data_IF_357281294935
#
_entry.id   IF_357281294935
#
_cell.length_a   1.000
_cell.length_b   1.000
_cell.length_c   1.000
_cell.angle_alpha   90.00
_cell.angle_beta   90.00
_cell.angle_gamma   90.00
#
_symmetry.space_group_name_H-M   'P 1'
#
loop_
_entity.id
_entity.type
_entity.pdbx_description
1 polymer ?
#
# COMPACT_ATOMS: atom_id res chain seq x y z
N UNK A 1 -9.57 -16.99 6.54
CA UNK A 1 -8.09 -18.08 6.95
C UNK A 1 -7.10 -17.49 6.16
N UNK A 2 -7.77 -17.63 4.90
CA UNK A 2 -6.47 -17.04 3.85
C UNK A 2 -5.67 -15.54 4.23
N UNK A 3 -6.91 -14.43 4.32
CA UNK A 3 -6.15 -13.17 4.58
C UNK A 3 -5.25 -13.36 5.82
N UNK A 4 -5.72 -14.42 6.68
CA UNK A 4 -4.74 -14.42 8.25
C UNK A 4 -2.86 -15.12 7.90
N UNK A 5 -3.33 -15.97 6.87
CA UNK A 5 -2.08 -16.84 6.33
C UNK A 5 -1.02 -15.59 5.28
N UNK A 6 -1.61 -14.46 5.04
CA UNK A 6 -1.00 -14.04 3.70
C UNK A 6 0.07 -12.98 4.16
N UNK A 7 -0.07 -13.20 6.32
CA UNK A 7 1.74 -12.40 6.64
C UNK A 7 2.53 -13.61 7.40
N UNK A 8 2.44 -14.41 6.90
CA UNK A 8 2.69 -15.96 7.46
C UNK A 8 3.59 -16.07 6.36
N UNK A 9 5.28 -15.69 6.38
CA UNK A 9 6.52 -16.38 5.39
C UNK A 9 6.97 -17.74 4.87
N UNK A 10 6.74 -18.31 3.74
CA UNK A 10 7.44 -19.63 3.74
C UNK A 10 8.64 -19.18 2.42
N UNK A 11 9.70 -19.81 3.15
CA UNK A 11 11.00 -19.49 2.54
C UNK A 11 11.09 -20.97 1.47
N UNK A 12 11.15 -20.80 0.05
CA UNK A 12 11.74 -21.73 -1.19
C UNK A 12 12.52 -21.24 -1.82
N UNK A 13 12.09 -20.82 -2.95
CA UNK A 13 12.98 -19.93 -4.09
C UNK A 13 12.97 -18.61 -3.76
N UNK A 14 12.37 -18.49 -3.29
CA UNK A 14 12.05 -16.72 -2.72
C UNK A 14 11.36 -16.89 -1.53
N UNK A 15 10.30 -15.92 -0.91
CA UNK A 15 9.76 -15.53 -0.01
C UNK A 15 8.17 -15.40 -0.37
N UNK A 16 7.46 -16.93 -0.74
CA UNK A 16 6.42 -16.96 -0.33
C UNK A 16 5.25 -16.64 0.79
N UNK A 17 4.00 -16.71 0.39
CA UNK A 17 3.36 -16.21 1.74
C UNK A 17 2.33 -17.48 2.02
N UNK A 18 2.15 -18.09 3.23
CA UNK A 18 1.35 -19.52 3.55
C UNK A 18 -0.31 -18.90 2.18
N UNK A 19 -0.64 -17.49 2.57
CA UNK A 19 -1.57 -17.14 2.02
C UNK A 19 -1.69 -17.24 0.10
N UNK A 20 -0.51 -17.12 -0.26
CA UNK A 20 -0.69 -17.36 -1.67
C UNK A 20 -0.67 -18.87 -1.92
N UNK A 21 0.07 -19.64 -1.41
CA UNK A 21 0.09 -21.15 -1.33
C UNK A 21 -1.38 -21.60 -1.51
N UNK A 22 -2.18 -20.99 -0.38
CA UNK A 22 -3.90 -21.43 0.25
C UNK A 22 -4.29 -21.36 -1.50
N UNK A 23 -4.46 -19.60 -2.15
CA UNK A 23 -4.99 -19.02 -3.00
C UNK A 23 -5.05 -20.35 -4.27
N UNK A 24 -3.41 -20.62 -4.55
CA UNK A 24 -3.23 -21.26 -5.50
C UNK A 24 -3.92 -22.68 -5.58
N UNK A 25 -3.44 -23.58 -4.26
CA UNK A 25 -4.24 -24.73 -3.81
C UNK A 25 -5.62 -24.50 -4.05
N UNK A 26 -6.57 -23.57 -3.77
CA UNK A 26 -8.07 -23.19 -3.74
C UNK A 26 -8.29 -22.74 -5.12
N UNK A 27 -7.58 -22.33 -6.28
CA UNK A 27 -7.93 -22.12 -7.16
C UNK A 27 -8.74 -22.38 -7.94
N UNK A 28 -8.40 -23.66 -8.35
CA UNK A 28 -9.51 -24.79 -9.12
C UNK A 28 -11.11 -24.80 -8.49
N UNK A 29 -11.09 -24.48 -7.30
CA UNK A 29 -12.31 -24.61 -6.78
C UNK A 29 -13.31 -23.23 -6.74
N UNK A 30 -12.24 -22.26 -7.34
CA UNK A 30 -13.27 -21.30 -7.36
C UNK A 30 -13.05 -20.70 -9.07
N UNK A 31 -12.58 -21.38 -9.45
CA UNK A 31 -12.58 -21.47 -11.66
C UNK A 31 -13.79 -20.32 -11.65
N UNK A 32 -15.12 -21.18 -11.55
CA UNK A 32 -15.88 -20.92 -12.06
C UNK A 32 -16.63 -19.14 -11.77
N UNK A 33 -16.15 -18.86 -10.52
CA UNK A 33 -16.39 -17.77 -10.06
C UNK A 33 -15.30 -16.01 -10.29
N UNK A 34 -14.27 -17.50 -10.75
CA UNK A 34 -13.26 -16.08 -11.56
C UNK A 34 -13.34 -15.70 -12.67
N UNK A 35 -14.08 -17.01 -13.40
CA UNK A 35 -14.10 -16.44 -14.87
C UNK A 35 -15.45 -16.13 -14.84
N UNK A 36 -16.77 -15.65 -13.68
CA UNK A 36 -17.27 -15.05 -14.11
C UNK A 36 -16.80 -13.75 -14.20
N UNK A 37 -16.25 -13.45 -12.85
CA UNK A 37 -15.12 -11.95 -12.09
C UNK A 37 -14.57 -11.32 -13.46
N UNK A 38 -13.64 -12.38 -14.65
CA UNK A 38 -13.30 -11.82 -15.78
C UNK A 38 -14.29 -11.33 -16.80
N UNK A 39 -15.89 -11.21 -16.64
CA UNK A 39 -16.86 -10.43 -17.67
C UNK A 39 -16.69 -9.12 -17.35
N UNK A 40 -16.38 -9.00 -15.90
CA UNK A 40 -15.80 -7.80 -15.49
C UNK A 40 -15.30 -7.03 -16.19
N UNK A 41 -15.65 -5.86 -16.94
CA UNK A 41 -14.23 -5.13 -17.80
C UNK A 41 -13.23 -4.44 -17.49
N UNK A 42 -13.41 -4.16 -16.26
CA UNK A 42 -11.83 -3.49 -15.20
C UNK A 42 -11.48 -4.45 -14.72
N UNK A 43 -11.78 -5.67 -14.62
CA UNK A 43 -11.22 -7.28 -14.29
C UNK A 43 -10.10 -7.60 -15.47
N UNK A 44 -10.64 -7.01 -16.34
CA UNK A 44 -10.27 -7.21 -17.77
C UNK A 44 -8.82 -6.56 -18.49
N UNK A 45 -9.79 -5.31 -18.60
CA UNK A 45 -8.33 -4.35 -18.19
C UNK A 45 -7.12 -4.57 -17.50
N UNK A 46 -7.62 -4.69 -15.89
CA UNK A 46 -6.54 -5.15 -15.06
C UNK A 46 -5.33 -6.19 -15.74
N UNK A 47 -5.92 -7.00 -15.82
CA UNK A 47 -5.50 -8.52 -16.04
C UNK A 47 -4.70 -8.95 -17.82
N UNK A 48 -5.22 -7.55 -18.74
CA UNK A 48 -4.47 -7.50 -19.67
C UNK A 48 -3.51 -6.49 -19.37
N UNK A 49 -2.91 -5.50 -18.46
CA UNK A 49 -2.50 -4.73 -18.15
C UNK A 49 -0.78 -5.52 -18.05
N UNK A 50 -1.72 -6.38 -16.43
CA UNK A 50 -0.37 -7.48 -16.14
C UNK A 50 0.05 -8.39 -16.56
N UNK A 51 -0.67 -8.78 -17.66
CA UNK A 51 0.01 -9.47 -19.23
C UNK A 51 1.05 -8.91 -19.38
N UNK A 52 0.64 -7.53 -19.98
CA UNK A 52 1.55 -6.69 -20.46
C UNK A 52 2.81 -6.78 -20.27
N UNK A 53 2.38 -6.49 -18.47
CA UNK A 53 3.86 -5.99 -17.69
C UNK A 53 4.20 -7.22 -17.53
N UNK A 54 3.68 -8.68 -17.42
CA UNK A 54 4.61 -9.84 -17.68
C UNK A 54 5.20 -10.62 -18.37
N UNK A 55 4.90 -9.89 -19.50
CA UNK A 55 5.22 -9.90 -20.90
C UNK A 55 6.87 -9.04 -20.85
N UNK A 56 6.55 -7.60 -20.33
CA UNK A 56 7.27 -7.09 -20.69
C UNK A 56 8.74 -6.84 -19.26
N UNK A 57 8.25 -7.75 -18.51
CA UNK A 57 9.31 -8.35 -17.46
C UNK A 57 10.18 -9.50 -17.63
N UNK A 58 9.72 -10.26 -18.65
CA UNK A 58 10.52 -11.37 -19.19
C UNK A 58 11.35 -10.84 -20.68
N UNK A 59 11.01 -9.52 -21.36
CA UNK A 59 12.05 -9.31 -22.57
C UNK A 59 12.62 -8.51 -21.43
N UNK A 60 12.71 -7.69 -20.70
CA UNK A 60 13.34 -7.35 -19.89
C UNK A 60 14.73 -8.28 -18.98
N UNK A 61 14.11 -9.24 -18.63
CA UNK A 61 15.24 -10.35 -17.80
C UNK A 61 16.24 -10.98 -18.85
N UNK A 62 15.50 -10.90 -20.21
CA UNK A 62 16.09 -11.82 -21.55
C UNK A 62 17.44 -10.85 -22.06
N UNK A 63 16.91 -9.82 -22.37
CA UNK A 63 17.85 -8.23 -22.33
C UNK A 63 18.79 -7.99 -21.17
N UNK A 64 18.58 -8.25 -20.06
CA UNK A 64 19.95 -7.69 -19.35
C UNK A 64 20.30 -8.79 -18.54
N UNK A 65 20.01 -10.08 -19.22
CA UNK A 65 20.73 -11.37 -19.22
C UNK A 65 20.73 -11.63 -17.56
N UNK A 66 19.40 -11.64 -17.20
CA UNK A 66 18.72 -11.57 -15.49
C UNK A 66 19.44 -13.23 -15.07
N UNK A 67 20.08 -13.54 -14.13
CA UNK A 67 20.21 -14.84 -12.91
C UNK A 67 18.75 -15.44 -13.46
N UNK A 68 18.62 -16.73 -13.63
CA UNK A 68 17.40 -17.77 -13.80
C UNK A 68 16.94 -17.39 -12.35
N UNK A 69 17.35 -17.28 -11.24
CA UNK A 69 16.96 -17.36 -10.02
C UNK A 69 15.84 -16.03 -9.59
N UNK A 70 16.75 -14.79 -10.08
CA UNK A 70 16.61 -13.59 -10.22
C UNK A 70 15.21 -13.29 -10.93
N UNK A 71 15.05 -14.22 -12.33
CA UNK A 71 13.74 -13.92 -13.09
C UNK A 71 12.89 -14.63 -12.50
N UNK A 72 12.87 -15.64 -12.23
CA UNK A 72 11.70 -16.84 -11.34
C UNK A 72 11.48 -15.85 -10.41
N UNK A 73 11.91 -15.28 -9.38
CA UNK A 73 11.67 -14.19 -8.59
C UNK A 73 10.66 -13.05 -8.88
N UNK A 74 11.13 -12.33 -9.72
CA UNK A 74 10.18 -11.51 -10.23
C UNK A 74 9.14 -11.59 -10.77
N UNK A 75 9.33 -12.85 -12.01
CA UNK A 75 7.80 -12.79 -12.70
C UNK A 75 6.91 -13.93 -11.81
N UNK A 76 7.32 -14.34 -10.35
CA UNK A 76 6.53 -15.17 -9.83
C UNK A 76 5.53 -14.22 -8.70
N UNK A 77 6.55 -12.80 -8.50
CA UNK A 77 5.98 -12.07 -7.85
C UNK A 77 4.66 -11.39 -8.62
N UNK A 78 4.74 -11.12 -9.89
CA UNK A 78 4.05 -10.17 -10.98
C UNK A 78 2.79 -11.74 -10.79
N UNK A 79 3.07 -13.27 -10.82
CA UNK A 79 2.34 -13.92 -11.37
C UNK A 79 1.26 -14.14 -9.88
N UNK A 80 2.18 -13.93 -8.72
CA UNK A 80 1.38 -14.25 -7.46
C UNK A 80 0.37 -12.92 -7.32
N UNK A 81 0.81 -12.01 -7.93
CA UNK A 81 -0.37 -10.99 -7.40
C UNK A 81 -0.93 -10.77 -8.36
N UNK A 82 -1.28 -11.20 -9.84
CA UNK A 82 -2.16 -10.88 -10.54
C UNK A 82 -3.59 -12.57 -10.40
N UNK A 83 -2.81 -13.32 -9.82
CA UNK A 83 -3.50 -14.50 -9.44
C UNK A 83 -4.36 -14.27 -7.99
N UNK A 84 -3.40 -13.64 -7.08
CA UNK A 84 -4.20 -13.15 -5.88
C UNK A 84 -5.91 -12.72 -6.08
N UNK A 85 -5.37 -11.68 -6.65
CA UNK A 85 -6.18 -10.30 -7.02
C UNK A 85 -7.31 -11.51 -8.11
N UNK A 86 -7.18 -11.89 -8.91
CA UNK A 86 -8.45 -12.97 -9.66
C UNK A 86 -8.94 -13.61 -8.48
N UNK A 87 -8.77 -14.55 -7.89
CA UNK A 87 -9.17 -14.98 -6.51
C UNK A 87 -9.78 -14.35 -6.18
N UNK A 88 -9.33 -12.59 -5.27
CA UNK A 88 -10.35 -12.54 -4.65
C UNK A 88 -11.66 -11.45 -5.23
N UNK A 89 -11.70 -11.31 -6.77
CA UNK A 89 -12.53 -11.22 -7.74
C UNK A 89 -13.46 -12.12 -7.53
N UNK A 90 -12.70 -13.30 -7.66
CA UNK A 90 -14.33 -14.73 -7.51
C UNK A 90 -14.55 -14.66 -6.39
N UNK A 91 -13.87 -14.68 -5.25
CA UNK A 91 -14.39 -14.19 -3.77
C UNK A 91 -15.81 -12.93 -3.60
N UNK A 92 -15.17 -12.25 -4.01
CA UNK A 92 -16.16 -10.68 -3.95
C UNK A 92 -17.24 -10.67 -4.82
N UNK A 93 -17.27 -11.06 -6.57
CA UNK A 93 -18.18 -11.29 -7.32
C UNK A 93 -19.45 -11.83 -7.14
N UNK A 94 -19.37 -12.56 -5.92
CA UNK A 94 -20.59 -12.76 -5.17
C UNK A 94 -20.91 -12.30 -4.16
N UNK A 95 -20.50 -11.50 -3.40
CA UNK A 95 -20.64 -10.78 -2.48
C UNK A 95 -19.37 -10.15 -1.91
N UNK A 96 -19.62 -8.59 -2.08
CA UNK A 96 -18.68 -7.58 -1.84
C UNK A 96 -18.48 -7.54 -0.12
N UNK A 97 -19.31 -7.75 0.75
CA UNK A 97 -19.08 -7.93 1.92
C UNK A 97 -17.92 -9.15 2.31
N UNK A 98 -17.91 -10.05 1.60
CA UNK A 98 -16.82 -11.21 2.31
C UNK A 98 -15.44 -10.12 2.48
N UNK A 99 -15.27 -9.17 2.14
CA UNK A 99 -14.00 -8.09 2.75
C UNK A 99 -13.99 -7.96 3.63
N UNK A 100 -14.96 -7.70 4.46
CA UNK A 100 -15.28 -7.85 6.13
C UNK A 100 -14.73 -8.87 6.36
N UNK A 101 -15.09 -9.81 6.23
CA UNK A 101 -14.33 -11.31 6.62
C UNK A 101 -12.83 -11.41 6.39
N UNK A 102 -12.21 -11.20 5.07
CA UNK A 102 -10.75 -10.74 4.63
C UNK A 102 -9.84 -9.89 5.30
N UNK A 103 -10.96 -8.64 5.91
CA UNK A 103 -9.96 -8.17 7.16
C UNK A 103 -9.82 -8.17 8.10
N UNK A 104 -10.93 -9.27 8.76
CA UNK A 104 -10.83 -9.63 10.12
C UNK A 104 -9.50 -11.01 9.93
N UNK A 105 -9.74 -11.74 9.30
CA UNK A 105 -8.20 -12.63 8.23
C UNK A 105 -7.23 -12.11 8.70
N UNK A 106 -6.94 -10.88 7.70
CA UNK A 106 -6.12 -9.76 8.01
C UNK A 106 -5.47 -9.70 9.38
N UNK A 107 -6.30 -9.10 10.00
CA UNK A 107 -6.02 -8.39 11.51
C UNK A 107 -5.57 -9.71 12.32
N UNK A 108 -6.23 -10.71 12.36
CA UNK A 108 -6.14 -11.79 13.00
C UNK A 108 -4.84 -12.25 12.96
N UNK A 109 -4.41 -12.64 11.54
CA UNK A 109 -3.01 -13.11 11.03
C UNK A 109 -1.82 -12.04 11.14
N UNK A 110 -2.66 -10.96 11.22
CA UNK A 110 -1.26 -9.83 11.58
C UNK A 110 -0.92 -9.97 13.18
N UNK A 111 -1.90 -9.99 14.22
CA UNK A 111 -1.55 -10.53 15.58
C UNK A 111 -0.94 -11.78 16.21
N UNK A 112 -1.18 -12.74 14.80
CA UNK A 112 -0.40 -14.19 15.19
C UNK A 112 1.12 -14.32 14.43
N UNK A 113 1.24 -13.14 13.15
CA UNK A 113 2.48 -13.33 12.76
C UNK A 113 3.53 -12.65 14.01
N UNK A 114 3.14 -11.01 14.29
CA UNK A 114 3.54 -10.18 15.32
C UNK A 114 4.09 -11.30 16.65
N UNK A 115 3.34 -12.38 17.16
CA UNK A 115 3.49 -13.08 18.43
C UNK A 115 4.58 -14.14 18.02
N UNK A 116 4.44 -14.77 17.12
CA UNK A 116 5.49 -15.47 16.32
C UNK A 116 7.01 -14.72 15.84
N UNK A 117 6.75 -13.77 15.44
CA UNK A 117 8.19 -12.90 14.73
C UNK A 117 8.40 -12.63 16.69
N UNK A 118 7.88 -11.71 17.43
CA UNK A 118 8.21 -11.58 19.02
C UNK A 118 8.80 -12.70 19.24
N UNK A 119 8.68 -13.88 19.24
CA UNK A 119 8.84 -15.10 20.16
C UNK A 119 10.25 -15.56 19.40
N UNK A 120 10.40 -15.29 17.51
CA UNK A 120 11.60 -16.02 17.18
C UNK A 120 12.68 -15.23 16.89
N UNK A 121 12.42 -13.59 17.48
CA UNK A 121 13.16 -12.76 16.31
C UNK A 121 13.27 -11.55 17.27
N UNK A 122 12.58 -11.32 18.37
CA UNK A 122 12.45 -10.35 19.34
C UNK A 122 13.95 -9.81 20.50
N UNK A 123 14.47 -10.19 20.41
CA UNK A 123 16.63 -9.88 20.24
C UNK A 123 16.90 -9.24 19.44
N UNK A 124 16.31 -8.91 18.17
CA UNK A 124 17.10 -8.49 16.89
C UNK A 124 16.93 -7.20 17.17
N UNK A 125 18.09 -6.47 17.07
CA UNK A 125 17.97 -4.51 17.84
C UNK A 125 17.30 -3.92 16.57
N UNK A 126 17.02 -4.46 14.87
CA UNK A 126 16.39 -3.64 13.99
C UNK A 126 14.47 -3.84 14.23
N UNK A 127 14.29 -5.06 14.97
CA UNK A 127 12.83 -5.28 15.53
C UNK A 127 12.38 -4.24 16.41
N UNK A 128 13.41 -4.41 17.05
CA UNK A 128 13.55 -3.13 18.30
C UNK A 128 13.08 -1.88 18.65
N UNK A 129 13.65 -1.34 17.27
CA UNK A 129 13.73 0.09 16.83
C UNK A 129 12.20 0.05 16.16
N UNK A 130 11.80 -0.43 15.36
CA UNK A 130 10.39 -0.15 14.55
C UNK A 130 9.62 -1.49 15.27
N UNK A 131 9.18 -0.99 16.11
CA UNK A 131 7.72 -2.12 16.97
C UNK A 131 6.66 -1.92 16.27
N UNK A 132 6.32 -0.86 15.63
CA UNK A 132 5.10 -0.70 14.76
C UNK A 132 5.39 -1.37 13.65
N UNK A 133 5.72 -1.11 12.71
CA UNK A 133 6.11 -1.84 11.75
C UNK A 133 6.27 -3.52 11.83
N UNK A 134 6.61 -3.91 12.51
CA UNK A 134 6.93 -5.74 12.62
C UNK A 134 5.93 -6.00 13.11
N UNK A 135 5.44 -5.31 14.28
CA UNK A 135 4.47 -6.44 15.03
C UNK A 135 2.87 -5.83 15.41
N UNK A 136 2.71 -4.49 14.59
CA UNK A 136 1.69 -3.23 14.87
C UNK A 136 0.67 -3.41 13.62
N UNK A 137 1.75 -3.08 12.71
CA UNK A 137 1.05 -2.24 11.44
C UNK A 137 0.32 -3.07 10.36
N UNK A 138 0.86 -4.81 10.56
CA UNK A 138 -0.10 -5.54 10.02
C UNK A 138 -1.65 -5.77 10.31
N UNK A 139 -2.07 -5.77 11.35
CA UNK A 139 -3.32 -5.88 12.22
C UNK A 139 -4.14 -4.43 12.34
N UNK A 140 -3.54 -3.57 12.91
CA UNK A 140 -4.10 -2.32 13.68
C UNK A 140 -4.75 -1.78 12.02
N UNK A 141 -4.16 -1.87 10.83
CA UNK A 141 -4.67 -0.85 9.64
C UNK A 141 -5.95 -1.70 9.71
N UNK A 142 -5.74 -3.14 9.09
CA UNK A 142 -7.39 -3.97 8.91
C UNK A 142 -8.39 -3.67 9.89
N UNK A 143 -7.91 -3.96 11.86
CA UNK A 143 -9.07 -3.33 12.44
C UNK A 143 -9.36 -2.19 12.90
N UNK A 144 -8.62 -1.01 12.32
CA UNK A 144 -9.22 0.03 11.90
C UNK A 144 -10.40 0.31 10.73
N UNK A 145 -10.26 -0.45 10.12
CA UNK A 145 -11.06 -0.04 8.36
C UNK A 145 -12.45 -0.85 9.30
N UNK A 146 -12.44 -2.30 10.38
CA UNK A 146 -12.99 -2.36 10.68
C UNK A 146 -14.30 -1.72 11.49
N UNK A 147 -12.87 -1.29 12.74
CA UNK A 147 -13.92 -0.24 13.63
C UNK A 147 -14.71 0.81 12.75
N UNK A 148 -13.86 1.65 12.28
CA UNK A 148 -14.58 2.62 11.39
C UNK A 148 -16.07 1.96 10.35
N UNK A 149 -16.19 0.48 10.01
CA UNK A 149 -17.61 0.05 9.29
C UNK A 149 -18.45 0.03 10.64
N UNK A 150 -17.88 -0.77 11.82
CA UNK A 150 -18.96 -0.98 12.52
C UNK A 150 -19.70 0.11 13.54
N UNK A 151 -18.78 1.62 13.67
CA UNK A 151 -19.25 2.70 14.21
C UNK A 151 -19.21 4.25 13.63
N UNK A 152 -19.33 3.66 12.52
CA UNK A 152 -19.67 4.84 10.97
C UNK A 152 -21.53 5.29 11.44
N UNK A 153 -22.41 4.46 11.50
CA UNK A 153 -23.42 4.64 11.87
C UNK A 153 -24.10 4.74 13.57
N UNK A 154 -23.83 4.37 14.64
CA UNK A 154 -23.88 4.15 15.87
C UNK A 154 -23.28 4.73 16.41
N UNK A 155 -22.00 5.31 16.44
CA UNK A 155 -21.04 6.01 16.70
C UNK A 155 -20.37 6.85 16.21
N UNK A 156 -20.39 7.38 15.44
CA UNK A 156 -18.70 7.70 13.97
C UNK A 156 -18.15 8.96 14.74
N UNK A 157 -18.28 9.34 15.93
CA UNK A 157 -17.66 10.48 16.25
C UNK A 157 -16.43 9.63 17.28
N UNK A 158 -16.52 8.37 17.30
CA UNK A 158 -15.23 7.57 18.27
C UNK A 158 -14.92 6.95 17.02
N UNK A 159 -14.83 7.16 15.77
CA UNK A 159 -13.58 7.03 14.97
C UNK A 159 -12.61 7.69 14.81
N UNK A 160 -12.71 9.15 15.17
CA UNK A 160 -12.10 10.38 15.26
C UNK A 160 -11.06 10.15 16.26
N UNK A 161 -11.22 10.27 18.02
CA UNK A 161 -10.15 9.72 18.53
C UNK A 161 -9.79 8.59 18.23
N UNK A 162 -9.68 7.85 18.34
CA UNK A 162 -9.24 6.41 17.66
C UNK A 162 -8.41 6.64 16.94
N UNK A 163 -8.93 7.71 15.60
CA UNK A 163 -7.92 7.90 14.45
C UNK A 163 -6.35 8.47 14.92
N UNK A 164 -6.70 9.62 16.05
CA UNK A 164 -5.93 10.41 15.99
C UNK A 164 -5.12 9.54 17.68
N UNK A 165 -5.23 8.88 17.86
CA UNK A 165 -4.85 7.95 19.11
C UNK A 165 -3.51 7.03 18.51
N UNK A 166 -4.70 6.44 17.16
CA UNK A 166 -3.27 5.32 15.90
C UNK A 166 -2.55 5.91 15.82
N UNK A 167 -2.45 7.58 15.30
CA UNK A 167 -1.99 8.28 14.98
C UNK A 167 -0.77 8.50 15.32
N UNK A 168 -0.95 8.85 16.58
CA UNK A 168 -0.11 9.25 18.21
C UNK A 168 0.80 8.07 18.12
N UNK A 169 0.07 7.01 18.28
CA UNK A 169 1.31 5.60 18.97
C UNK A 169 1.58 5.03 17.98
N UNK A 170 1.33 5.07 16.70
CA UNK A 170 1.98 4.52 15.55
C UNK A 170 3.50 5.73 15.74
N UNK A 171 3.10 6.96 15.21
CA UNK A 171 4.59 8.07 15.29
C UNK A 171 5.70 7.54 16.00
N UNK A 172 4.91 7.15 17.73
CA UNK A 172 5.82 6.90 18.88
C UNK A 172 6.81 5.95 18.57
N UNK A 173 6.36 4.74 18.28
CA UNK A 173 6.84 3.11 17.94
C UNK A 173 7.33 3.00 16.69
N UNK A 174 7.45 4.08 15.81
CA UNK A 174 8.25 4.20 14.43
C UNK A 174 7.41 3.98 12.85
N UNK A 175 6.24 3.99 13.25
CA UNK A 175 5.14 3.88 12.00
C UNK A 175 4.75 5.41 11.83
N UNK A 176 5.78 6.36 11.47
CA UNK A 176 5.22 7.56 10.86
C UNK A 176 4.38 8.04 10.39
N UNK A 177 4.78 6.82 8.58
CA UNK A 177 3.58 6.73 7.67
C UNK A 177 2.79 6.44 7.52
N UNK A 178 2.33 5.34 8.46
CA UNK A 178 1.14 4.85 8.82
C UNK A 178 0.36 5.40 9.80
N UNK A 179 0.76 6.32 10.85
CA UNK A 179 0.32 7.44 11.27
C UNK A 179 -0.07 8.79 10.88
N UNK A 180 0.15 8.62 9.97
CA UNK A 180 -0.14 10.15 8.76
C UNK A 180 -0.86 9.60 8.12
N UNK A 181 -0.77 8.39 7.64
CA UNK A 181 -1.98 7.74 6.38
C UNK A 181 -3.30 7.62 7.50
N UNK A 182 -3.32 7.13 8.56
CA UNK A 182 -4.46 7.02 9.51
C UNK A 182 -4.90 8.28 9.92
N UNK A 183 -4.62 9.24 10.06
CA UNK A 183 -5.04 10.45 10.19
C UNK A 183 -5.06 11.54 8.80
N UNK A 184 -5.30 10.98 8.02
CA UNK A 184 -5.66 11.30 6.49
C UNK A 184 -6.76 10.51 6.41
N UNK A 185 -6.81 9.67 6.97
CA UNK A 185 -8.34 8.66 6.54
C UNK A 185 -8.99 8.98 7.65
N UNK A 186 -8.86 9.50 8.76
CA UNK A 186 -9.64 10.00 9.97
C UNK A 186 -9.96 11.37 9.22
N UNK A 187 -9.65 12.54 9.04
CA UNK A 187 -10.25 13.63 8.45
C UNK A 187 -11.20 13.40 7.65
N UNK A 188 -10.64 12.65 6.31
CA UNK A 188 -11.58 12.39 5.34
C UNK A 188 -12.68 11.64 6.21
N UNK A 189 -12.76 10.83 6.63
CA UNK A 189 -14.02 10.15 7.66
C UNK A 189 -14.81 11.25 8.41
N UNK A 190 -14.43 11.98 9.10
CA UNK A 190 -15.06 13.09 9.63
C UNK A 190 -15.87 14.04 8.84
N UNK A 191 -14.89 14.54 7.51
CA UNK A 191 -15.12 15.07 6.73
C UNK A 191 -16.96 15.09 6.01
N UNK A 192 -16.79 14.04 5.54
CA UNK A 192 -17.62 13.28 5.11
C UNK A 192 -18.85 12.61 5.74
N UNK A 193 -18.69 12.24 7.10
CA UNK A 193 -19.63 12.06 8.02
C UNK A 193 -20.59 13.55 8.27
N UNK A 194 -19.94 14.56 8.34
CA UNK A 194 -20.66 16.21 8.79
C UNK A 194 -21.32 16.36 7.37
N UNK A 195 -20.82 16.01 5.95
CA UNK A 195 -21.16 16.54 5.06
C UNK A 195 -22.67 15.56 4.45
N UNK A 196 -22.67 14.21 5.32
CA UNK A 196 -23.81 13.05 5.11
C UNK A 196 -24.86 13.33 6.48
N UNK A 197 -24.29 14.03 7.45
CA UNK A 197 -25.18 14.81 8.58
C UNK A 197 -25.82 16.08 8.30
N UNK A 198 -25.18 16.88 7.66
CA UNK A 198 -25.61 18.25 7.61
C UNK A 198 -26.29 19.04 6.03
N UNK A 199 -25.54 18.25 5.09
CA UNK A 199 -26.35 17.90 3.99
C UNK A 199 -27.68 17.36 3.04
N UNK A 200 -28.65 17.29 4.00
CA UNK A 200 -29.95 16.37 3.85
C UNK A 200 -29.59 15.33 2.75
N UNK A 201 -28.45 14.55 2.67
CA UNK A 201 -28.38 13.92 1.72
C UNK A 201 -27.76 13.87 0.53
N UNK A 202 -27.70 14.70 -0.13
CA UNK A 202 -27.05 15.17 -1.29
C UNK A 202 -25.76 14.85 -1.31
N UNK A 203 -24.84 13.84 -1.63
CA UNK A 203 -23.55 13.68 -1.42
C UNK A 203 -22.69 14.26 -2.81
N UNK A 204 -23.26 15.10 -3.43
CA UNK A 204 -22.52 15.56 -4.48
C UNK A 204 -21.05 16.31 -4.47
N UNK A 205 -20.42 15.62 -3.17
CA UNK A 205 -19.68 16.13 -2.47
C UNK A 205 -17.64 15.45 -3.50
N UNK A 206 -17.37 15.76 -4.50
CA UNK A 206 -16.21 15.06 -5.03
C UNK A 206 -15.13 14.92 -3.90
N UNK A 207 -14.47 13.83 -4.03
CA UNK A 207 -13.46 13.28 -3.82
C UNK A 207 -12.77 14.61 -3.37
N UNK A 208 -12.45 15.23 -4.75
CA UNK A 208 -11.94 16.69 -4.51
C UNK A 208 -11.84 17.41 -3.05
N UNK A 209 -12.54 17.84 -3.12
CA UNK A 209 -13.20 18.45 -1.75
C UNK A 209 -12.71 18.13 -0.06
N UNK A 210 -13.13 16.28 -0.32
CA UNK A 210 -12.19 16.06 1.03
C UNK A 210 -10.67 16.15 0.68
N UNK A 211 -10.21 16.06 -0.36
CA UNK A 211 -8.70 15.84 -0.80
C UNK A 211 -8.19 17.42 0.01
N UNK A 212 -8.70 18.33 -1.27
CA UNK A 212 -8.52 19.53 -0.48
C UNK A 212 -8.13 20.06 0.78
N UNK A 213 -9.32 19.93 1.69
CA UNK A 213 -9.26 19.73 3.07
C UNK A 213 -8.55 19.17 3.91
N UNK A 214 -8.53 17.64 3.42
CA UNK A 214 -7.46 17.08 4.41
C UNK A 214 -6.15 17.53 3.69
N UNK A 215 -6.16 18.41 2.81
CA UNK A 215 -4.30 18.91 2.12
C UNK A 215 -4.58 20.08 3.08
N UNK A 216 -4.91 20.92 3.51
CA UNK A 216 -4.94 22.09 4.27
C UNK A 216 -4.70 21.82 5.80
N UNK A 217 -5.47 20.52 6.30
CA UNK A 217 -5.17 20.42 7.64
C UNK A 217 -4.10 19.48 8.24
N UNK A 218 -3.79 19.46 6.54
CA UNK A 218 -1.89 18.13 7.08
C UNK A 218 -1.03 19.14 6.87
N UNK A 219 -1.12 20.60 6.94
CA UNK A 219 -0.42 22.15 6.76
C UNK A 219 -0.02 21.69 8.52
N UNK A 220 -0.99 22.18 9.15
CA UNK A 220 -0.18 22.09 10.89
C UNK A 220 0.18 20.97 11.30
N UNK A 221 -0.15 20.19 10.92
CA UNK A 221 -0.19 18.64 11.15
C UNK A 221 1.86 18.83 10.73
N UNK A 222 2.05 19.14 9.75
CA UNK A 222 3.33 19.29 8.98
C UNK A 222 4.36 20.20 10.04
N UNK A 223 3.98 21.26 9.78
CA UNK A 223 4.63 22.42 11.35
C UNK A 223 4.61 21.55 12.63
N UNK A 224 3.88 20.88 13.33
CA UNK A 224 3.85 20.05 14.44
C UNK A 224 5.40 19.33 14.40
N UNK A 225 5.14 18.36 12.90
CA UNK A 225 5.63 17.50 13.14
C UNK A 225 7.35 17.77 12.81
N UNK A 226 7.43 19.13 12.41
CA UNK A 226 9.08 19.89 12.42
C UNK A 226 9.25 20.57 13.90
N UNK A 227 8.18 21.26 14.60
CA UNK A 227 9.09 21.31 16.04
C UNK A 227 8.84 20.31 17.00
N UNK A 228 8.24 19.12 16.68
CA UNK A 228 8.76 17.69 17.34
C UNK A 228 9.50 16.95 16.83
N UNK A 229 10.02 16.72 15.79
CA UNK A 229 11.32 16.48 15.28
C UNK A 229 12.10 17.21 15.51
N UNK A 230 12.50 17.98 15.44
CA UNK A 230 13.48 19.13 15.70
C UNK A 230 13.84 18.89 17.02
N UNK A 231 12.93 18.85 18.35
CA UNK A 231 13.25 18.76 19.75
C UNK A 231 13.84 17.23 19.94
N UNK A 232 13.98 16.54 19.19
CA UNK A 232 13.79 15.54 19.27
C UNK A 232 13.11 14.22 19.63
N UNK A 233 11.48 14.82 20.13
CA UNK A 233 10.37 13.50 21.05
C UNK A 233 10.18 12.95 19.94
N UNK A 234 10.47 13.23 18.28
CA UNK A 234 10.19 12.32 17.51
C UNK A 234 11.33 10.94 16.92
N UNK A 235 12.09 10.52 18.11
CA UNK A 235 13.32 10.32 17.93
C UNK A 235 14.40 10.44 16.96
N UNK A 236 15.56 9.93 16.78
CA UNK A 236 16.90 10.36 16.42
C UNK A 236 16.72 10.40 14.73
N UNK A 237 15.97 9.21 14.39
CA UNK A 237 15.95 9.48 12.85
C UNK A 237 14.89 10.60 12.25
N UNK A 238 13.75 11.04 12.97
CA UNK A 238 12.97 12.46 12.40
C UNK A 238 13.51 13.39 12.75
N UNK A 239 14.48 13.72 13.99
CA UNK A 239 15.42 14.45 14.26
C UNK A 239 16.80 14.77 13.35
N UNK A 240 17.39 13.73 12.50
CA UNK A 240 18.52 13.81 11.71
C UNK A 240 17.75 13.43 10.40
N UNK A 241 16.45 13.52 9.90
CA UNK A 241 15.65 14.07 8.61
C UNK A 241 15.76 15.57 8.56
N UNK A 242 15.18 15.91 9.97
CA UNK A 242 14.76 17.84 9.81
C UNK A 242 16.20 18.40 9.96
N UNK A 243 17.26 17.66 10.46
CA UNK A 243 18.39 18.74 10.59
C UNK A 243 19.31 18.69 9.49
N UNK A 244 19.07 17.58 8.37
CA UNK A 244 19.93 17.46 7.06
C UNK A 244 18.87 17.92 6.10
N UNK A 245 17.45 18.65 6.16
CA UNK A 245 16.50 19.40 5.04
C UNK A 245 17.28 21.15 5.15
N UNK A 246 17.88 21.57 3.79
CA UNK A 246 18.07 22.83 3.62
C UNK A 246 16.93 23.98 4.51
N UNK A 247 15.64 23.37 4.25
CA UNK A 247 14.55 24.30 4.50
C UNK A 247 13.64 22.68 4.93
N UNK A 248 14.10 22.81 6.70
CA UNK A 248 12.83 21.96 7.04
C UNK A 248 11.18 22.29 7.04
N UNK A 249 10.82 23.47 6.44
CA UNK A 249 9.21 23.60 6.44
C UNK A 249 9.43 23.46 5.13
N UNK A 250 9.88 23.01 3.97
CA UNK A 250 9.51 22.14 2.94
C UNK A 250 9.14 20.84 3.00
N UNK A 251 7.58 20.74 3.07
CA UNK A 251 7.48 19.03 3.09
C UNK A 251 7.75 18.35 2.01
N UNK A 252 8.34 18.83 0.94
CA UNK A 252 8.48 18.06 -0.43
C UNK A 252 10.40 17.63 -0.12
N UNK A 253 10.47 18.47 0.32
CA UNK A 253 12.16 18.48 0.63
C UNK A 253 12.19 17.05 1.98
N UNK A 254 11.78 17.46 2.94
CA UNK A 254 11.78 16.76 3.70
C UNK A 254 11.17 15.17 3.44
N UNK A 255 10.64 14.54 2.57
CA UNK A 255 10.11 13.46 1.79
C UNK A 255 10.96 12.67 1.21
N UNK A 256 11.48 14.14 0.21
CA UNK A 256 12.82 13.30 -0.46
C UNK A 256 13.73 12.79 0.26
N UNK A 257 14.21 13.27 1.08
CA UNK A 257 15.53 13.17 2.05
C UNK A 257 15.02 11.64 2.94
N UNK A 258 13.82 11.35 3.37
CA UNK A 258 13.15 10.02 3.75
C UNK A 258 13.03 9.27 2.97
N UNK A 259 13.08 9.80 1.15
CA UNK A 259 13.19 8.39 0.44
C UNK A 259 14.24 8.71 -0.61
N UNK A 260 15.26 9.02 -0.21
CA UNK A 260 16.74 9.23 -1.27
C UNK A 260 16.60 7.86 -2.10
N UNK A 261 16.24 7.03 -1.99
CA UNK A 261 15.95 5.55 -2.89
C UNK A 261 15.43 6.05 -4.05
N UNK A 262 14.49 6.68 -3.92
CA UNK A 262 13.75 7.27 -5.13
C UNK A 262 14.67 8.05 -6.16
N UNK A 263 15.72 8.76 -5.53
CA UNK A 263 16.78 9.36 -6.70
C UNK A 263 17.05 8.36 -7.48
N UNK A 264 17.67 7.30 -6.95
CA UNK A 264 18.32 6.34 -7.53
C UNK A 264 17.89 5.55 -8.40
N UNK A 265 16.28 5.34 -7.95
CA UNK A 265 15.51 4.63 -9.09
C UNK A 265 15.22 5.51 -10.08
N UNK A 266 15.10 6.88 -10.42
CA UNK A 266 15.07 8.02 -11.17
C UNK A 266 16.19 8.21 -12.49
N UNK A 267 17.53 7.71 -11.55
CA UNK A 267 18.54 7.47 -12.49
C UNK A 267 18.34 5.90 -13.54
N UNK A 268 18.07 4.90 -12.63
CA UNK A 268 18.15 3.98 -13.29
C UNK A 268 16.73 3.85 -14.55
N UNK A 269 15.59 4.55 -14.16
CA UNK A 269 14.67 4.76 -15.21
C UNK A 269 15.04 5.76 -16.09
N UNK A 270 15.69 6.86 -16.00
CA UNK A 270 16.72 7.43 -16.98
C UNK A 270 17.34 6.53 -18.20
N UNK A 271 18.61 5.78 -17.75
CA UNK A 271 19.26 4.56 -18.12
C UNK A 271 18.43 3.85 -19.15
N UNK A 272 17.25 3.29 -18.81
CA UNK A 272 16.92 1.82 -19.46
C UNK A 272 15.06 1.92 -19.11
N UNK A 273 14.32 2.86 -19.99
CA UNK A 273 12.92 3.52 -19.47
C UNK A 273 12.40 2.84 -19.82
N UNK A 274 12.62 1.65 -21.07
CA UNK A 274 11.51 1.17 -21.89
C UNK A 274 11.41 -0.35 -21.34
N UNK A 275 12.49 -0.97 -21.15
CA UNK A 275 12.73 -2.35 -20.55
C UNK A 275 13.03 -2.30 -19.40
N UNK A 276 13.64 -1.47 -18.73
CA UNK A 276 14.38 -1.50 -17.37
C UNK A 276 15.60 -2.61 -17.35
N UNK A 277 15.63 -2.91 -16.02
CA UNK A 277 17.39 -3.79 -15.60
C UNK A 277 17.54 -4.69 -15.49
N UNK A 278 15.68 -5.17 -15.53
CA UNK A 278 15.97 -6.78 -14.93
C UNK A 278 14.98 -6.71 -13.42
N UNK A 279 14.76 -8.03 -13.54
CA UNK A 279 14.04 -8.49 -11.90
C UNK A 279 15.53 -8.38 -11.29
N UNK A 280 15.16 -8.30 -9.82
CA UNK A 280 16.23 -7.70 -8.64
C UNK A 280 17.74 -7.29 -9.30
N UNK A 281 17.70 -6.84 -10.10
CA UNK A 281 18.85 -5.91 -10.80
C UNK A 281 19.28 -4.99 -9.98
N UNK A 282 20.97 -5.21 -9.98
CA UNK A 282 21.36 -4.28 -8.96
C UNK A 282 23.15 -4.03 -9.86
N UNK A 283 22.73 -3.22 -10.69
CA UNK A 283 24.20 -2.28 -11.46
C UNK A 283 24.88 -1.81 -10.66
N UNK A 284 26.15 -2.49 -10.74
CA UNK A 284 27.37 -1.56 -9.98
C UNK A 284 27.52 -0.47 -10.00
N UNK A 285 27.16 0.35 -11.11
CA UNK A 285 27.38 1.46 -10.99
C UNK A 285 26.46 2.65 -10.64
N UNK A 286 25.37 2.21 -10.75
CA UNK A 286 24.09 2.71 -9.84
C UNK A 286 23.94 2.88 -8.28
N UNK A 287 24.67 1.47 -8.00
CA UNK A 287 24.96 1.19 -6.28
C UNK A 287 25.94 1.59 -5.94
N UNK A 288 27.66 2.12 -6.31
CA UNK A 288 28.22 2.87 -6.35
C UNK A 288 27.62 4.65 -6.23
N UNK A 289 26.85 5.09 -7.41
CA UNK A 289 26.24 6.29 -7.50
C UNK A 289 25.48 6.20 -5.90
N UNK A 290 24.98 5.41 -5.42
CA UNK A 290 23.37 5.24 -4.44
C UNK A 290 24.32 5.72 -3.06
N UNK A 291 25.89 4.96 -2.80
CA UNK A 291 26.38 5.17 -1.80
C UNK A 291 27.06 6.45 -1.97
N UNK A 292 27.38 6.57 -2.66
CA UNK A 292 27.69 8.24 -3.54
C UNK A 292 27.09 9.56 -2.69
N UNK A 293 25.94 9.08 -3.16
CA UNK A 293 24.56 10.10 -2.45
C UNK A 293 24.65 10.00 -1.11
N UNK A 294 24.36 8.63 -0.20
CA UNK A 294 24.16 8.69 0.77
C UNK A 294 25.22 9.35 1.90
N UNK A 295 26.68 8.90 0.97
CA UNK A 295 28.03 9.86 1.98
C UNK A 295 27.56 11.35 2.16
N UNK A 296 27.23 12.12 0.89
CA UNK A 296 26.97 13.39 0.76
C UNK A 296 26.08 14.09 1.65
N UNK A 297 24.94 13.18 1.84
CA UNK A 297 23.68 13.85 2.28
C UNK A 297 24.01 13.43 4.12
N UNK A 298 24.31 12.09 4.63
CA UNK A 298 24.80 11.82 5.50
C UNK A 298 26.26 11.56 6.03
N UNK A 299 26.90 11.97 5.63
CA UNK A 299 28.43 11.98 6.14
C UNK A 299 28.80 10.69 6.20
N UNK A 300 29.70 10.67 7.86
CA UNK A 300 29.97 9.73 8.44
C UNK A 300 28.76 8.83 8.91
N UNK A 301 27.80 9.05 8.42
CA UNK A 301 26.95 8.04 8.99
C UNK A 301 26.19 7.39 7.80
N UNK A 302 26.91 7.49 6.78
CA UNK A 302 26.44 7.01 5.68
C UNK A 302 26.43 5.20 5.38
N UNK A 303 25.74 4.54 5.32
CA UNK A 303 25.93 3.05 5.16
C UNK A 303 27.13 2.78 4.37
N UNK A 304 27.88 1.94 4.82
CA UNK A 304 29.35 1.96 4.17
C UNK A 304 29.41 0.75 2.49
N UNK A 305 27.71 -0.27 2.78
CA UNK A 305 27.71 -1.03 2.00
C UNK A 305 26.06 -1.07 1.76
N UNK A 306 25.35 -2.21 0.78
CA UNK A 306 24.10 -1.83 0.83
C UNK A 306 23.41 -3.29 1.70
N UNK A 307 22.88 -3.25 2.14
CA UNK A 307 22.13 -4.52 2.96
C UNK A 307 22.21 -5.65 2.22
N UNK A 308 20.69 -4.96 1.11
CA UNK A 308 20.55 -6.03 0.18
C UNK A 308 21.32 -6.27 -1.12
N UNK A 309 21.71 -7.52 -1.95
CA UNK A 309 21.62 -7.32 -3.44
C UNK A 309 20.64 -6.99 -4.20
N UNK A 310 20.37 -6.02 -4.31
CA UNK A 310 19.19 -5.04 -4.97
C UNK A 310 19.43 -3.95 -4.60
N UNK A 311 18.99 -3.25 -6.04
CA UNK A 311 18.60 -1.76 -5.91
C UNK A 311 17.82 -1.23 -5.08
N UNK A 312 17.89 -0.22 -4.47
CA UNK A 312 16.92 -0.05 -3.22
C UNK A 312 15.86 1.05 -3.61
N UNK A 313 15.44 0.28 -3.99
CA UNK A 313 13.76 1.14 -4.35
C UNK A 313 12.56 1.07 -3.64
N UNK A 314 12.31 2.02 -3.18
CA UNK A 314 10.97 2.18 -1.61
C UNK A 314 9.53 2.53 -2.30
N UNK A 315 9.56 2.49 -3.57
CA UNK A 315 8.11 2.39 -4.34
C UNK A 315 7.81 0.88 -5.47
N UNK A 316 6.65 0.96 -4.99
CA UNK A 316 6.10 -0.32 -5.66
C UNK A 316 6.34 0.32 -7.68
N UNK A 317 5.74 1.53 -7.87
CA UNK A 317 5.27 2.53 -8.83
C UNK A 317 6.70 2.54 -9.93
N UNK A 318 7.52 2.78 -9.26
CA UNK A 318 9.28 3.34 -10.00
C UNK A 318 9.61 1.99 -9.30
N UNK A 319 9.79 0.81 -8.35
CA UNK A 319 9.95 -0.48 -8.12
C UNK A 319 9.89 -1.04 -10.46
N UNK A 320 8.99 -1.54 -10.62
CA UNK A 320 7.68 -1.97 -11.72
C UNK A 320 8.41 -0.99 -12.84
N UNK A 321 8.63 0.21 -12.65
CA UNK A 321 9.47 0.96 -14.06
C UNK A 321 10.96 0.46 -14.22
N UNK A 322 12.04 0.31 -12.31
CA UNK A 322 13.53 -0.18 -12.63
C UNK A 322 13.48 -0.75 -13.16
N UNK A 323 12.85 -2.30 -12.81
CA UNK A 323 12.95 -3.58 -13.58
C UNK A 323 12.12 -3.93 -13.92
N UNK A 324 11.21 -3.91 -14.21
CA UNK A 324 9.96 -4.18 -15.63
C UNK A 324 9.47 -3.11 -16.76
N UNK A 325 10.34 -2.13 -16.42
CA UNK A 325 10.26 -1.13 -17.85
C UNK A 325 8.74 -0.06 -17.54
N UNK A 326 8.68 0.51 -18.70
CA UNK A 326 7.49 1.14 -18.73
C UNK A 326 6.16 0.47 -18.96
N UNK A 327 5.93 -0.44 -19.16
CA UNK A 327 4.62 -1.39 -18.86
C UNK A 327 4.52 -1.97 -17.78
N UNK A 328 5.21 -2.02 -16.38
CA UNK A 328 5.01 -2.08 -15.28
C UNK A 328 4.41 -0.93 -14.83
N UNK A 329 5.13 0.34 -15.16
CA UNK A 329 4.85 1.78 -15.03
C UNK A 329 3.73 2.20 -15.10
N UNK A 330 3.06 2.01 -16.41
CA UNK A 330 1.69 1.93 -16.80
C UNK A 330 0.77 1.01 -16.13
N UNK A 331 1.43 -0.04 -15.74
CA UNK A 331 -0.11 -0.81 -15.12
C UNK A 331 -0.32 0.15 -13.54
N UNK A 332 0.65 0.31 -12.88
CA UNK A 332 0.28 0.99 -11.82
C UNK A 332 0.07 2.34 -12.05
N UNK A 333 0.10 3.23 -12.82
CA UNK A 333 -0.52 4.18 -12.99
C UNK A 333 -2.04 4.44 -13.30
N UNK A 334 -2.12 3.19 -13.74
CA UNK A 334 -3.65 2.79 -14.26
C UNK A 334 -4.02 2.15 -12.99
N UNK A 335 -3.67 1.23 -12.07
CA UNK A 335 -3.95 0.94 -10.92
C UNK A 335 -4.23 1.96 -9.84
N UNK A 336 -3.46 3.12 -9.91
CA UNK A 336 -3.54 4.62 -8.87
C UNK A 336 -4.94 5.37 -9.28
N UNK A 337 -5.36 5.10 -11.04
CA UNK A 337 -6.37 5.95 -11.45
C UNK A 337 -7.60 5.12 -11.09
N UNK A 338 -7.45 4.30 -11.57
CA UNK A 338 -8.80 3.06 -11.10
C UNK A 338 -9.27 3.38 -9.63
N UNK A 339 -8.31 3.56 -8.98
CA UNK A 339 -8.33 3.33 -7.70
C UNK A 339 -9.40 4.48 -7.24
N UNK A 340 -8.40 5.51 -7.46
CA UNK A 340 -9.56 6.63 -7.31
C UNK A 340 -10.63 6.97 -7.96
N UNK A 341 -10.69 6.52 -9.42
CA UNK A 341 -12.23 6.95 -9.71
C UNK A 341 -13.17 5.69 -9.42
N UNK A 342 -12.54 4.37 -8.85
CA UNK A 342 -13.84 3.77 -8.48
C UNK A 342 -14.35 4.06 -6.71
N UNK A 343 -13.09 4.63 -6.33
CA UNK A 343 -13.63 5.51 -4.84
C UNK A 343 -14.41 6.59 -4.84
N UNK A 344 -14.37 7.26 -5.96
CA UNK A 344 -15.28 8.23 -5.83
C UNK A 344 -16.74 7.80 -6.30
N UNK A 345 -16.44 6.40 -7.04
CA UNK A 345 -18.33 6.07 -7.68
C UNK A 345 -18.72 5.57 -5.89
N UNK A 346 -17.86 5.18 -5.53
CA UNK A 346 -18.57 4.13 -4.30
C UNK A 346 -19.09 5.72 -3.10
N UNK A 347 -18.22 6.73 -3.26
CA UNK A 347 -18.76 8.17 -2.57
C UNK A 347 -19.98 8.50 -2.90
N UNK A 348 -20.42 8.40 -4.01
CA UNK A 348 -21.54 9.23 -4.69
C UNK A 348 -22.81 8.13 -4.50
N UNK A 349 -22.10 6.81 -4.59
CA UNK A 349 -23.33 5.91 -4.69
C UNK A 349 -23.49 4.90 -3.66
N UNK A 350 -22.51 4.38 -3.00
CA UNK A 350 -22.03 3.18 -2.25
C UNK A 350 -23.03 3.81 -0.61
N UNK A 351 -23.23 2.86 -0.12
CA UNK A 351 -23.38 2.62 1.38
C UNK A 351 -22.08 3.20 2.54
N UNK A 352 -22.86 4.30 3.19
CA UNK A 352 -21.80 4.49 4.40
C UNK A 352 -20.45 3.88 4.68
N UNK A 353 -21.05 2.54 5.72
CA UNK A 353 -20.30 1.50 5.68
C UNK A 353 -19.38 0.89 4.81
N UNK A 354 -19.28 0.64 3.68
CA UNK A 354 -18.46 0.39 2.11
C UNK A 354 -17.82 1.98 2.03
N UNK A 355 -18.20 2.70 1.93
CA UNK A 355 -17.41 4.27 2.37
C UNK A 355 -16.29 4.24 3.43
N UNK A 356 -16.41 4.04 4.75
CA UNK A 356 -15.97 4.17 5.63
C UNK A 356 -14.48 3.02 5.68
N UNK A 357 -14.71 1.73 5.23
CA UNK A 357 -13.81 1.07 4.71
C UNK A 357 -12.75 1.74 3.87
N UNK A 358 -13.36 2.24 2.40
CA UNK A 358 -12.58 2.43 1.13
C UNK A 358 -11.84 3.97 1.53
N UNK A 359 -12.35 4.39 2.72
CA UNK A 359 -11.62 5.60 3.15
C UNK A 359 -10.16 5.97 4.05
N UNK A 360 -10.14 4.31 4.98
CA UNK A 360 -9.35 3.89 5.57
C UNK A 360 -8.05 3.38 4.34
N UNK A 361 -8.89 2.43 3.62
CA UNK A 361 -7.99 1.61 2.54
C UNK A 361 -7.22 2.24 1.53
N UNK A 362 -7.77 3.61 1.36
CA UNK A 362 -7.71 4.09 -0.39
C UNK A 362 -6.08 5.13 0.09
N UNK A 363 -5.65 5.53 1.08
CA UNK A 363 -4.47 6.22 1.41
C UNK A 363 -3.71 5.87 2.07
N UNK A 364 -3.85 4.42 2.63
CA UNK A 364 -2.76 3.59 2.63
C UNK A 364 -2.50 2.68 1.35
N UNK A 365 -3.28 2.33 0.62
CA UNK A 365 -2.60 2.00 -0.78
C UNK A 365 -1.95 2.83 -1.49
N UNK A 366 -2.41 3.94 -1.80
CA UNK A 366 -1.82 4.97 -2.68
C UNK A 366 -0.46 5.19 -1.59
N UNK A 367 -0.22 5.40 -0.49
CA UNK A 367 0.73 5.69 0.56
C UNK A 367 1.69 4.57 0.13
N UNK A 368 1.44 3.15 0.04
CA UNK A 368 2.38 2.16 -0.10
C UNK A 368 2.78 2.24 -1.91
N UNK A 369 1.88 2.33 -2.43
CA UNK A 369 2.06 1.93 -4.16
C UNK A 369 3.14 3.38 -4.49
N UNK A 370 3.13 4.25 -3.81
CA UNK A 370 4.09 5.74 -3.79
C UNK A 370 5.32 5.33 -2.72
N UNK A 371 5.07 4.78 -2.25
CA UNK A 371 6.57 5.34 -1.12
C UNK A 371 6.99 3.60 -0.35
N UNK A 372 6.39 2.18 -1.21
CA UNK A 372 6.63 1.09 0.03
C UNK A 372 7.04 0.19 -0.99
N UNK A 373 8.55 -0.58 -0.85
CA UNK A 373 8.89 -1.70 -1.97
C UNK A 373 7.64 -2.59 -2.10
N UNK A 374 8.00 -3.16 -3.29
CA UNK A 374 6.98 -3.95 -3.98
C UNK A 374 6.23 -5.07 -3.21
N UNK A 375 7.15 -5.53 -2.20
CA UNK A 375 6.33 -6.61 -0.99
C UNK A 375 5.47 -5.97 -0.53
N UNK A 376 5.29 -5.35 -0.52
CA UNK A 376 3.70 -4.71 0.34
C UNK A 376 2.21 -4.77 -0.19
N UNK A 377 2.46 -4.28 -1.59
CA UNK A 377 1.47 -3.99 -2.35
C UNK A 377 0.64 -5.59 -2.90
N UNK A 378 2.03 -6.56 -2.96
CA UNK A 378 1.41 -7.74 -3.56
C UNK A 378 0.58 -8.46 -2.44
N UNK A 379 -0.02 -7.96 -1.34
CA UNK A 379 -1.29 -8.38 -0.31
C UNK A 379 -2.12 -7.63 -0.67
N UNK A 380 -1.94 -6.48 -0.22
CA UNK A 380 -2.94 -5.59 0.08
C UNK A 380 -3.76 -5.13 -1.38
N UNK A 381 -3.39 -4.83 -2.08
CA UNK A 381 -3.60 -4.31 -3.07
C UNK A 381 -4.73 -5.28 -4.16
N UNK A 382 -4.50 -6.22 -4.29
CA UNK A 382 -5.62 -7.71 -4.99
C UNK A 382 -6.66 -7.35 -4.00
N UNK A 383 -6.70 -7.62 -2.94
CA UNK A 383 -7.97 -6.99 -2.22
C UNK A 383 -8.66 -6.35 -2.20
N UNK A 384 -8.35 -5.01 -2.16
CA UNK A 384 -8.53 -3.64 -2.06
C UNK A 384 -8.84 -3.55 -3.10
N UNK A 385 -8.28 -3.52 -4.06
CA UNK A 385 -8.75 -4.09 -6.05
C UNK A 385 -10.11 -3.96 -6.13
N UNK A 386 -10.03 -5.91 -5.98
CA UNK A 386 -11.12 -6.32 -5.69
C UNK A 386 -12.29 -6.05 -5.11
N UNK A 387 -12.45 -5.09 -4.15
CA UNK A 387 -13.20 -5.08 -3.13
C UNK A 387 -13.95 -3.53 -3.94
N UNK A 388 -13.14 -2.62 -4.69
CA UNK A 388 -13.58 -1.45 -4.85
C UNK A 388 -14.29 -1.69 -6.38
N UNK A 389 -13.96 -2.25 -7.09
CA UNK A 389 -14.69 -3.07 -8.17
C UNK A 389 -16.62 -3.63 -8.08
N UNK A 390 -16.13 -4.54 -7.18
CA UNK A 390 -17.15 -5.56 -6.65
C UNK A 390 -18.25 -4.41 -5.80
N UNK A 391 -18.01 -3.66 -4.78
CA UNK A 391 -18.77 -2.92 -3.96
C UNK A 391 -19.46 -2.40 -5.27
N UNK A 392 -18.49 -1.65 -6.01
CA UNK A 392 -19.33 0.00 -7.39
C UNK A 392 -20.38 -1.06 -7.77
N UNK A 393 -19.64 -2.27 -8.68
CA UNK A 393 -20.53 -3.16 -9.37
C UNK A 393 -21.80 -3.38 -8.46
N UNK A 394 -21.72 -3.86 -6.99
CA UNK A 394 -23.05 -4.35 -6.41
C UNK A 394 -24.02 -3.41 -6.06
N UNK A 395 -23.20 -1.62 -6.12
CA UNK A 395 -24.44 -0.96 -5.58
C UNK A 395 -25.15 -0.02 -7.33
N UNK A 396 -24.54 0.06 -8.26
CA UNK A 396 -24.99 0.18 -9.29
C UNK A 396 -25.99 -0.37 -10.34
N UNK A 397 -26.18 -1.40 -9.50
CA UNK A 397 -27.29 -2.65 -10.03
C UNK A 397 -28.45 -1.75 -9.77
N UNK A 398 -29.94 -1.29 -11.08
CA UNK A 398 -30.74 -0.53 -11.02
C UNK A 398 -32.10 -0.94 -9.63
N UNK A 399 -31.83 -2.06 -9.55
CA UNK A 399 -33.14 -2.88 -8.46
C UNK A 399 -32.53 -2.91 -7.10
N UNK A 400 -31.51 -1.96 -6.89
CA UNK A 400 -30.69 -2.00 -5.46
C UNK A 400 -31.93 -0.99 -4.83
N UNK A 401 -33.29 -0.24 -5.02
CA UNK A 401 -33.47 0.47 -4.55
C UNK A 401 -33.89 0.45 -2.93
N UNK A 402 -34.14 1.09 -2.23
CA UNK A 402 -34.06 1.02 -0.62
C UNK A 402 -35.46 0.48 -0.70
N UNK A 403 -35.60 -0.44 0.38
CA UNK A 403 -36.66 -1.11 0.74
C UNK A 403 -36.59 -0.17 2.16
N UNK A 404 -37.80 0.78 2.35
CA UNK A 404 -37.31 1.61 3.12
C UNK A 404 -38.28 0.83 4.51
#
# INVERSE_FOLDING_TARGET
MIAACMVIPVNLIGTFRLGELLVLALYPFYMKQILKALRNREVMAIVGLGLLWLTSQVLSDLYNATTMKNSLRGLGSIFLTMTTFLFFCGLYCRNPRNHLGTLLGASAGGVLSAGLLYRFEGNNAGYAENIWDFYVSGWAHPAFAIFAFLFYRSHPWLVFPLGIAYGIVANMYGGRSDGLVVLISTLFFVYLWFQVTHSRGDLRYSMRSGLMICAVLLVPLFLLYVVYAQSGALGKAAKMQIDLAKNPYNPVEVLLLARNESVIALDAIYEKPILGHGSWANPGHLRRLYLLKMREIYGAAAPKKLIQDILPVHSVLLGAWVFGGLAGFIFWVYVIYRTFYLSNQLLINGSMGMIAIAVVYVPYFCWHVLFSPNAFARFSWPMSMAFLIFANAFFMRPNAAPKR
#
